data_IF_745056796864
#
_entry.id   IF_745056796864
#
_cell.length_a   1.000
_cell.length_b   1.000
_cell.length_c   1.000
_cell.angle_alpha   90.00
_cell.angle_beta   90.00
_cell.angle_gamma   90.00
#
_symmetry.space_group_name_H-M   'P 1'
#
loop_
_entity.id
_entity.type
_entity.pdbx_description
1 polymer ?
#
# COMPACT_ATOMS: atom_id res chain seq x y z
N UNK A 1 -56.86 22.40 -43.82
CA UNK A 1 -55.52 22.07 -44.45
C UNK A 1 -54.58 22.57 -43.57
N UNK A 2 -54.34 23.87 -43.52
CA UNK A 2 -53.23 24.80 -42.90
C UNK A 2 -53.16 24.10 -41.11
N UNK A 3 -54.39 23.91 -40.25
CA UNK A 3 -54.28 23.43 -39.11
C UNK A 3 -53.41 22.15 -38.97
N UNK A 4 -53.50 21.14 -39.89
CA UNK A 4 -53.08 20.05 -39.82
C UNK A 4 -51.43 19.94 -39.38
N UNK A 5 -50.81 21.48 -40.63
CA UNK A 5 -49.72 21.39 -40.95
C UNK A 5 -48.41 22.16 -39.68
N UNK A 6 -49.61 23.33 -39.11
CA UNK A 6 -49.01 23.80 -37.51
C UNK A 6 -48.57 22.48 -37.10
N UNK A 7 -50.08 21.59 -36.69
CA UNK A 7 -49.71 20.62 -35.82
C UNK A 7 -48.40 19.62 -36.18
N UNK A 8 -48.27 19.63 -37.41
CA UNK A 8 -46.97 18.40 -38.09
C UNK A 8 -45.31 19.67 -37.01
N UNK A 9 -45.71 21.11 -37.94
CA UNK A 9 -44.51 21.52 -37.50
C UNK A 9 -43.94 21.54 -36.19
N UNK A 10 -45.30 22.05 -35.43
CA UNK A 10 -44.60 21.78 -33.70
C UNK A 10 -44.27 20.70 -33.07
N UNK A 11 -44.59 19.53 -33.83
CA UNK A 11 -44.41 17.89 -33.21
C UNK A 11 -43.16 17.77 -33.77
N UNK A 12 -42.89 18.29 -35.03
CA UNK A 12 -41.52 17.63 -35.23
C UNK A 12 -40.51 18.93 -34.54
N UNK A 13 -40.69 20.48 -34.16
CA UNK A 13 -39.75 21.24 -33.53
C UNK A 13 -39.40 20.65 -32.22
N UNK A 14 -40.63 19.85 -31.87
CA UNK A 14 -40.56 19.21 -30.40
C UNK A 14 -39.69 17.96 -30.08
N UNK A 15 -39.88 17.63 -30.99
CA UNK A 15 -38.51 15.98 -31.27
C UNK A 15 -37.45 16.54 -31.64
N UNK A 16 -37.29 17.49 -32.38
CA UNK A 16 -35.43 18.39 -33.12
C UNK A 16 -34.89 18.46 -31.77
N UNK A 17 -35.86 19.50 -31.28
CA UNK A 17 -35.49 20.45 -29.29
C UNK A 17 -34.75 19.25 -28.58
N UNK A 18 -35.89 17.57 -28.44
CA UNK A 18 -35.52 16.38 -27.71
C UNK A 18 -34.55 15.44 -28.21
N UNK A 19 -34.10 15.61 -29.32
CA UNK A 19 -32.98 14.47 -30.33
C UNK A 19 -31.51 15.94 -29.54
N UNK A 20 -31.35 17.19 -29.98
CA UNK A 20 -30.89 18.25 -29.24
C UNK A 20 -30.08 18.11 -27.92
N UNK A 21 -31.22 17.61 -26.81
CA UNK A 21 -31.34 17.49 -25.77
C UNK A 21 -30.82 15.95 -25.51
N UNK A 22 -30.96 15.02 -26.11
CA UNK A 22 -30.49 13.78 -25.65
C UNK A 22 -28.77 13.92 -26.50
N UNK A 23 -28.77 14.54 -27.40
CA UNK A 23 -26.82 14.17 -28.24
C UNK A 23 -26.40 14.94 -27.29
N UNK A 24 -26.64 16.28 -26.39
CA UNK A 24 -25.98 16.75 -25.32
C UNK A 24 -25.37 16.16 -23.91
N UNK A 25 -27.16 15.28 -23.85
CA UNK A 25 -26.71 14.42 -22.31
C UNK A 25 -25.40 13.22 -23.13
N UNK A 26 -25.57 12.81 -23.88
CA UNK A 26 -25.03 11.67 -24.45
C UNK A 26 -23.42 12.38 -24.46
N UNK A 27 -23.32 13.21 -24.95
CA UNK A 27 -21.75 13.93 -24.65
C UNK A 27 -21.04 14.21 -23.25
N UNK A 28 -22.42 15.22 -22.72
CA UNK A 28 -21.49 14.88 -21.40
C UNK A 28 -21.50 13.27 -20.63
N UNK A 29 -22.47 12.82 -20.84
CA UNK A 29 -22.18 11.38 -20.41
C UNK A 29 -20.90 10.88 -21.01
N UNK A 30 -20.17 10.82 -22.28
CA UNK A 30 -19.63 10.52 -22.41
C UNK A 30 -17.79 10.72 -21.93
N UNK A 31 -18.07 12.64 -21.63
CA UNK A 31 -17.08 13.20 -21.15
C UNK A 31 -16.96 12.86 -19.27
N UNK A 32 -18.15 12.28 -18.55
CA UNK A 32 -18.06 11.89 -17.86
C UNK A 32 -17.13 10.69 -17.02
N UNK A 33 -17.69 9.74 -18.29
CA UNK A 33 -17.16 8.19 -18.37
C UNK A 33 -15.81 8.35 -18.86
N UNK A 34 -15.08 9.00 -19.57
CA UNK A 34 -13.90 9.22 -19.84
C UNK A 34 -12.96 9.37 -18.17
N UNK A 35 -13.37 10.65 -18.31
CA UNK A 35 -12.99 11.09 -15.97
C UNK A 35 -12.73 10.20 -15.29
N UNK A 36 -13.72 9.23 -15.13
CA UNK A 36 -13.97 8.35 -14.12
C UNK A 36 -12.91 6.66 -14.64
N UNK A 37 -12.58 6.51 -15.58
CA UNK A 37 -11.53 5.86 -16.80
C UNK A 37 -10.30 6.10 -16.14
N UNK A 38 -10.54 7.03 -16.42
CA UNK A 38 -8.54 7.85 -16.20
C UNK A 38 -8.86 8.19 -14.82
N UNK A 39 -9.58 8.46 -13.87
CA UNK A 39 -9.48 8.37 -12.32
C UNK A 39 -9.29 6.85 -11.63
N UNK A 40 -10.21 6.12 -11.88
CA UNK A 40 -9.49 4.34 -11.70
C UNK A 40 -8.29 3.60 -12.21
N UNK A 41 -8.27 4.12 -13.38
CA UNK A 41 -6.46 3.81 -13.86
C UNK A 41 -5.56 4.11 -12.72
N UNK A 42 -5.45 5.84 -12.84
CA UNK A 42 -4.44 6.20 -11.64
C UNK A 42 -4.72 5.64 -10.54
N UNK A 43 -5.43 5.59 -9.86
CA UNK A 43 -6.12 4.74 -8.92
C UNK A 43 -5.30 3.35 -8.77
N UNK A 44 -5.34 2.53 -9.29
CA UNK A 44 -4.98 0.87 -9.64
C UNK A 44 -4.00 1.30 -9.67
N UNK A 45 -3.06 2.33 -10.60
CA UNK A 45 -1.55 2.57 -10.53
C UNK A 45 -0.74 2.56 -9.06
N UNK A 46 -1.52 3.34 -8.17
CA UNK A 46 -1.15 3.58 -6.98
C UNK A 46 -1.65 2.76 -6.17
N UNK A 47 -2.43 2.02 -6.28
CA UNK A 47 -2.69 0.54 -5.50
C UNK A 47 -1.80 -0.24 -5.80
N UNK A 48 -1.43 -0.81 -7.00
CA UNK A 48 -0.11 -1.69 -7.50
C UNK A 48 0.92 -1.63 -7.19
N UNK A 49 1.24 0.15 -6.84
CA UNK A 49 2.61 0.47 -6.86
C UNK A 49 3.09 0.42 -5.08
N UNK A 50 1.96 0.64 -4.55
CA UNK A 50 2.25 -0.08 -2.76
C UNK A 50 1.98 -0.68 -2.50
N UNK A 51 0.96 -1.88 -3.12
CA UNK A 51 1.13 -3.36 -3.13
C UNK A 51 2.20 -4.01 -3.47
N UNK A 52 3.06 -3.71 -4.15
CA UNK A 52 4.18 -4.41 -4.72
C UNK A 52 5.82 -3.33 -4.05
N UNK A 53 5.38 -2.87 -3.57
CA UNK A 53 6.68 -2.01 -2.27
C UNK A 53 6.03 -2.68 -1.15
N UNK A 54 5.36 -3.42 -0.98
CA UNK A 54 4.83 -3.97 0.44
C UNK A 54 5.77 -5.22 0.11
N UNK A 55 4.96 -5.82 -1.18
CA UNK A 55 5.80 -7.36 -1.10
C UNK A 55 6.99 -7.31 -0.95
N UNK A 56 8.21 -6.69 -1.89
CA UNK A 56 9.20 -6.56 -1.73
C UNK A 56 9.94 -5.88 -0.42
N UNK A 57 9.34 -5.07 0.03
CA UNK A 57 9.64 -5.01 1.82
C UNK A 57 9.69 -6.18 2.67
N UNK A 58 8.35 -7.02 2.37
CA UNK A 58 8.37 -8.50 3.15
C UNK A 58 9.02 -9.23 2.68
N UNK A 59 9.31 -9.93 1.31
CA UNK A 59 10.45 -10.43 0.67
C UNK A 59 12.07 -10.34 1.22
N UNK A 60 12.45 -8.89 1.68
CA UNK A 60 13.50 -8.50 2.12
C UNK A 60 13.68 -8.93 3.61
N UNK A 61 12.61 -8.52 4.41
CA UNK A 61 12.24 -8.78 5.70
C UNK A 61 12.72 -9.96 6.03
N UNK A 62 12.43 -11.38 5.07
CA UNK A 62 12.16 -12.72 5.14
C UNK A 62 13.81 -13.14 4.44
N UNK A 63 14.48 -12.50 3.85
CA UNK A 63 15.99 -12.67 3.47
C UNK A 63 17.04 -12.37 4.25
N UNK A 64 16.58 -11.44 5.00
CA UNK A 64 17.25 -10.89 6.13
C UNK A 64 17.40 -11.80 7.62
N UNK A 65 15.76 -12.17 7.83
CA UNK A 65 15.61 -13.58 8.68
C UNK A 65 16.32 -14.74 8.60
N UNK A 66 16.74 -15.54 7.27
CA UNK A 66 17.31 -16.75 7.05
C UNK A 66 18.42 -16.17 7.09
N UNK A 67 19.05 -15.12 6.59
CA UNK A 67 19.90 -14.98 6.62
C UNK A 67 20.65 -14.73 8.05
N UNK A 68 19.80 -14.36 8.81
CA UNK A 68 20.58 -14.02 10.37
C UNK A 68 20.54 -15.27 10.98
N UNK A 69 19.76 -16.69 10.54
CA UNK A 69 19.55 -17.43 11.30
C UNK A 69 20.60 -18.48 10.82
N UNK A 70 20.74 -17.83 9.03
CA UNK A 70 21.91 -19.41 8.93
C UNK A 70 23.12 -18.98 9.13
N UNK A 71 23.98 -18.01 9.10
CA UNK A 71 25.15 -17.47 8.65
C UNK A 71 25.24 -15.91 9.40
N UNK A 72 25.35 -15.98 11.43
CA UNK A 72 25.06 -14.61 12.02
C UNK A 72 25.78 -13.86 11.73
N UNK A 73 26.30 -12.78 11.06
CA UNK A 73 27.05 -11.62 11.58
C UNK A 73 27.33 -11.55 12.73
N UNK A 74 28.65 -11.43 13.65
CA UNK A 74 28.34 -11.51 14.70
C UNK A 74 29.44 -10.04 15.35
N UNK A 75 28.56 -9.25 15.44
CA UNK A 75 28.71 -7.97 16.28
C UNK A 75 29.99 -8.48 17.67
N UNK A 76 31.18 -8.37 17.57
CA UNK A 76 31.84 -8.64 19.41
C UNK A 76 32.00 -7.30 20.15
N UNK A 77 31.04 -7.48 20.84
CA UNK A 77 30.72 -6.67 22.01
C UNK A 77 32.26 -6.66 23.08
N UNK A 78 33.02 -5.97 23.37
CA UNK A 78 33.62 -6.02 24.16
C UNK A 78 33.21 -5.52 25.95
N UNK A 79 32.09 -6.33 26.18
CA UNK A 79 32.25 -6.84 27.42
C UNK A 79 33.10 -7.04 28.59
N UNK A 80 33.07 -6.14 29.91
CA UNK A 80 34.22 -6.46 30.74
C UNK A 80 33.19 -6.43 32.00
N UNK A 81 33.10 -7.85 32.62
CA UNK A 81 32.35 -8.38 34.12
C UNK A 81 33.40 -7.94 35.23
N UNK A 82 32.50 -7.43 36.02
CA UNK A 82 33.48 -7.00 37.33
C UNK A 82 33.88 -8.66 37.75
N UNK A 83 34.88 -8.88 38.53
CA UNK A 83 35.42 -9.63 39.20
C UNK A 83 34.92 -9.77 40.77
N UNK A 84 34.21 -10.98 40.85
CA UNK A 84 33.79 -11.07 42.09
C UNK A 84 34.96 -11.47 43.32
N UNK A 85 34.64 -10.92 44.42
CA UNK A 85 35.77 -11.18 45.64
C UNK A 85 36.20 -12.42 46.03
N UNK A 86 36.23 -13.27 45.44
CA UNK A 86 36.35 -14.79 46.10
C UNK A 86 37.03 -15.58 44.43
N UNK A 87 38.35 -16.34 44.79
CA UNK A 87 39.12 -17.10 43.67
C UNK A 87 38.65 -18.49 44.05
N UNK A 88 37.47 -18.84 43.76
CA UNK A 88 37.16 -20.05 43.36
C UNK A 88 37.31 -20.25 41.47
N UNK A 89 37.74 -21.12 40.70
CA UNK A 89 37.68 -22.13 39.63
C UNK A 89 36.40 -22.40 39.47
N UNK A 90 35.24 -21.28 39.29
CA UNK A 90 34.37 -21.98 38.68
C UNK A 90 34.81 -22.84 37.11
N UNK A 91 33.99 -24.23 37.44
CA UNK A 91 34.00 -24.85 36.10
C UNK A 91 33.09 -24.14 35.13
N UNK A 92 33.59 -23.69 33.53
CA UNK A 92 32.91 -23.45 32.68
C UNK A 92 32.13 -24.37 32.61
N UNK A 93 30.56 -23.75 33.33
CA UNK A 93 29.19 -24.30 32.69
C UNK A 93 29.18 -24.74 31.15
N UNK A 94 28.83 -26.25 30.57
CA UNK A 94 28.70 -25.72 29.02
C UNK A 94 27.23 -25.41 28.95
N UNK A 95 27.29 -24.03 29.39
CA UNK A 95 26.04 -23.45 28.77
C UNK A 95 25.54 -23.02 27.43
N UNK A 96 24.15 -22.77 26.75
CA UNK A 96 24.13 -22.36 25.80
C UNK A 96 24.59 -21.08 25.88
N UNK A 97 24.96 -20.80 24.28
CA UNK A 97 25.57 -19.36 23.66
C UNK A 97 24.17 -18.40 24.45
N UNK A 98 24.88 -17.34 24.45
CA UNK A 98 24.13 -16.25 25.19
C UNK A 98 23.52 -16.15 24.14
N UNK A 99 22.04 -16.11 23.88
CA UNK A 99 21.14 -15.72 22.70
C UNK A 99 19.57 -15.12 23.07
N UNK A 100 19.30 -14.26 22.68
CA UNK A 100 17.58 -14.50 22.65
C UNK A 100 16.60 -15.28 22.45
N UNK A 101 15.98 -15.45 23.23
CA UNK A 101 14.78 -16.18 23.31
C UNK A 101 14.17 -16.40 22.41
N UNK A 102 13.20 -17.59 21.63
CA UNK A 102 12.76 -17.92 20.19
C UNK A 102 11.76 -16.69 20.11
N UNK A 103 10.94 -16.86 21.57
CA UNK A 103 9.76 -15.61 21.22
C UNK A 103 10.44 -13.99 20.78
N UNK A 104 11.54 -13.58 21.85
CA UNK A 104 11.78 -12.47 21.39
C UNK A 104 12.61 -12.51 20.26
N UNK A 105 13.11 -13.56 19.02
CA UNK A 105 13.63 -13.49 18.29
C UNK A 105 12.32 -13.46 17.32
N UNK A 106 11.77 -13.91 17.43
CA UNK A 106 9.96 -14.01 16.30
C UNK A 106 9.39 -13.01 16.77
N UNK A 107 9.40 -12.16 17.71
CA UNK A 107 8.66 -10.87 17.79
C UNK A 107 9.46 -10.07 17.44
N UNK A 108 10.58 -9.90 16.85
CA UNK A 108 11.41 -8.60 16.40
C UNK A 108 11.35 -8.62 14.65
N UNK A 109 10.89 -9.97 14.18
CA UNK A 109 11.01 -10.03 13.13
C UNK A 109 8.94 -9.54 12.40
N UNK A 110 8.17 -10.13 13.58
CA UNK A 110 7.19 -9.76 13.47
C UNK A 110 7.17 -8.20 13.29
N UNK A 111 7.13 -7.49 14.43
CA UNK A 111 7.71 -6.23 14.63
C UNK A 111 8.17 -5.37 12.94
N UNK A 112 9.32 -5.85 12.60
CA UNK A 112 9.81 -5.46 10.98
C UNK A 112 8.42 -5.39 9.87
N UNK A 113 7.35 -6.28 10.17
CA UNK A 113 6.82 -6.71 9.15
C UNK A 113 6.01 -5.61 9.80
N UNK A 114 5.24 -5.63 10.55
CA UNK A 114 4.22 -4.47 10.98
C UNK A 114 4.64 -3.34 10.77
N UNK A 115 5.82 -3.01 10.59
CA UNK A 115 6.38 -1.74 10.26
C UNK A 115 6.06 -1.29 8.84
N UNK A 116 6.91 -2.31 8.07
CA UNK A 116 6.42 -2.36 6.35
C UNK A 116 5.23 -2.08 6.33
N UNK A 117 4.14 -2.74 6.52
CA UNK A 117 2.85 -2.59 6.52
C UNK A 117 2.59 -1.13 6.45
N UNK A 118 2.47 -0.39 7.50
CA UNK A 118 2.05 0.13 8.16
C UNK A 118 2.70 1.50 7.70
N UNK A 119 4.06 1.69 7.21
CA UNK A 119 4.31 2.42 6.49
C UNK A 119 4.23 2.60 5.18
N UNK A 120 4.03 1.35 4.33
CA UNK A 120 3.38 1.46 2.96
C UNK A 120 1.86 1.68 3.14
N UNK A 121 1.38 1.37 4.09
CA UNK A 121 -0.48 1.76 4.40
C UNK A 121 -0.52 3.73 4.32
N UNK A 122 0.37 3.76 5.02
CA UNK A 122 0.77 5.45 5.10
C UNK A 122 0.45 6.23 4.02
N UNK A 123 2.23 5.65 3.05
CA UNK A 123 2.35 6.45 2.33
C UNK A 123 1.46 6.05 0.76
N UNK A 124 0.64 5.28 0.62
CA UNK A 124 -0.65 4.99 -0.21
C UNK A 124 -1.49 5.56 0.45
N UNK A 125 -2.36 5.67 1.79
CA UNK A 125 -3.16 7.29 1.96
C UNK A 125 -2.77 8.72 1.32
N UNK A 126 -1.30 8.89 1.68
CA UNK A 126 -1.04 10.83 1.60
C UNK A 126 -1.04 10.15 0.07
N UNK A 127 -0.24 9.61 -0.89
CA UNK A 127 -0.47 9.47 -2.31
C UNK A 127 -1.81 9.76 -3.25
N UNK A 128 -2.89 8.83 -2.41
CA UNK A 128 -4.22 9.23 -2.52
C UNK A 128 -4.67 10.61 -2.11
N UNK A 129 -4.54 10.74 -0.82
CA UNK A 129 -5.31 12.51 -0.95
C UNK A 129 -4.67 13.52 -1.82
N UNK A 130 -2.87 13.27 -2.37
CA UNK A 130 -2.22 14.23 -3.42
C UNK A 130 -3.04 13.79 -4.43
N UNK A 131 -3.35 12.94 -4.99
CA UNK A 131 -4.01 12.78 -6.26
C UNK A 131 -5.51 12.93 -6.63
N UNK A 132 -6.32 12.57 -5.69
CA UNK A 132 -7.95 12.43 -5.37
C UNK A 132 -8.14 13.52 -4.63
N UNK A 133 -7.38 14.44 -3.78
CA UNK A 133 -8.28 15.42 -3.20
C UNK A 133 -7.50 17.08 -2.92
N UNK A 134 -6.63 16.96 -3.61
CA UNK A 134 -5.34 18.07 -3.91
C UNK A 134 -5.67 18.54 -5.24
N UNK A 135 -6.17 17.68 -5.97
CA UNK A 135 -6.30 18.18 -7.82
C UNK A 135 -7.33 19.34 -7.46
#
# INVERSE_FOLDING_TARGET
MVGVIYFLSDSINSKNAKIKQLNNDLIAQAAITADYEKRIKSLHELDTKHTTELANAKAEIDQLRIAAERNPERVYIRASCPKGESNTTSGLDDGTAARPTDSAIGNYWLLRQRIAESKQMMLGLQDYIRTECLQ
#
